data_IF_845681008097
#
_entry.id   IF_845681008097
#
_cell.length_a   1.000
_cell.length_b   1.000
_cell.length_c   1.000
_cell.angle_alpha   90.00
_cell.angle_beta   90.00
_cell.angle_gamma   90.00
#
_symmetry.space_group_name_H-M   'P 1'
#
loop_
_entity.id
_entity.type
_entity.pdbx_description
1 polymer ?
#
# COMPACT_ATOMS: atom_id res chain seq x y z
N UNK A 1 -23.04 -81.28 0.27
CA UNK A 1 -24.29 -81.19 0.14
C UNK A 1 -25.21 -79.51 0.90
N UNK A 2 -25.58 -79.04 -0.66
CA UNK A 2 -26.49 -77.56 0.37
C UNK A 2 -26.57 -76.80 1.46
N UNK A 3 -26.04 -75.92 1.50
CA UNK A 3 -26.51 -74.89 0.24
C UNK A 3 -26.19 -73.36 0.75
N UNK A 4 -26.09 -72.58 -0.24
CA UNK A 4 -25.87 -70.83 -0.60
C UNK A 4 -27.30 -70.18 -0.23
N UNK A 5 -27.13 -69.42 1.32
CA UNK A 5 -27.91 -68.32 0.97
C UNK A 5 -27.71 -66.85 1.20
N UNK A 6 -27.79 -66.59 0.16
CA UNK A 6 -27.28 -64.82 -0.70
C UNK A 6 -28.03 -63.80 0.32
N UNK A 7 -27.34 -62.94 1.20
CA UNK A 7 -27.73 -61.59 1.69
C UNK A 7 -27.31 -60.94 0.81
N UNK A 8 -28.48 -59.87 0.21
CA UNK A 8 -28.53 -58.83 -0.49
C UNK A 8 -27.92 -57.71 0.05
N UNK A 9 -26.89 -57.29 -0.28
CA UNK A 9 -26.30 -55.67 -0.54
C UNK A 9 -27.07 -55.05 -0.73
N UNK A 10 -27.62 -53.85 0.03
CA UNK A 10 -28.67 -52.70 -0.75
C UNK A 10 -27.45 -51.75 -1.27
N UNK A 11 -28.27 -51.34 -2.89
CA UNK A 11 -27.11 -50.43 -3.25
C UNK A 11 -27.80 -48.73 -2.64
N UNK A 12 -26.46 -48.09 -1.58
CA UNK A 12 -26.71 -46.99 -1.34
C UNK A 12 -26.28 -46.15 -2.22
N UNK A 13 -27.27 -45.45 -3.18
CA UNK A 13 -27.21 -44.60 -4.04
C UNK A 13 -26.62 -43.29 -3.46
N UNK A 14 -25.31 -42.68 -3.86
CA UNK A 14 -24.69 -41.59 -2.75
C UNK A 14 -25.37 -40.37 -3.39
N UNK A 15 -26.91 -39.80 -3.09
CA UNK A 15 -27.15 -38.34 -4.09
C UNK A 15 -25.74 -37.44 -4.03
N UNK A 16 -25.07 -36.90 -4.71
CA UNK A 16 -24.50 -36.08 -4.82
C UNK A 16 -25.09 -34.59 -4.50
N UNK A 17 -25.24 -34.63 -3.34
CA UNK A 17 -25.74 -32.86 -3.42
C UNK A 17 -25.02 -32.09 -4.26
N UNK A 18 -25.77 -31.41 -5.12
CA UNK A 18 -25.27 -30.07 -6.01
C UNK A 18 -25.21 -29.33 -4.89
N UNK A 19 -24.50 -28.66 -4.42
CA UNK A 19 -23.75 -27.48 -3.51
C UNK A 19 -23.81 -26.37 -4.51
N UNK A 20 -25.10 -25.97 -4.11
CA UNK A 20 -25.62 -24.74 -5.19
C UNK A 20 -23.86 -23.34 -5.18
N UNK A 21 -23.37 -23.52 -6.54
CA UNK A 21 -22.52 -22.32 -6.30
C UNK A 21 -23.21 -21.22 -5.60
N UNK A 22 -23.35 -20.85 -4.81
CA UNK A 22 -23.81 -19.46 -4.64
C UNK A 22 -23.36 -18.09 -5.28
N UNK A 23 -24.01 -17.86 -5.59
CA UNK A 23 -23.78 -16.19 -6.40
C UNK A 23 -23.29 -15.67 -5.18
N UNK A 24 -22.07 -15.06 -5.54
CA UNK A 24 -21.62 -13.80 -4.47
C UNK A 24 -22.15 -12.87 -4.91
N UNK A 25 -22.39 -12.73 -3.90
CA UNK A 25 -23.76 -11.32 -4.18
C UNK A 25 -22.79 -10.45 -4.03
N UNK A 26 -23.02 -9.55 -5.67
CA UNK A 26 -22.44 -8.27 -6.04
C UNK A 26 -22.40 -6.94 -4.92
N UNK A 27 -23.16 -6.98 -4.11
CA UNK A 27 -23.33 -5.82 -2.86
C UNK A 27 -21.67 -5.15 -2.67
N UNK A 28 -20.50 -4.13 -3.33
CA UNK A 28 -20.03 -3.72 -3.57
C UNK A 28 -19.71 -3.09 -2.27
N UNK A 29 -18.82 -3.25 -1.38
CA UNK A 29 -18.67 -3.10 0.00
C UNK A 29 -18.45 -1.41 0.26
N UNK A 30 -17.77 -1.05 -0.39
CA UNK A 30 -17.44 0.74 -0.52
C UNK A 30 -18.71 0.92 -0.21
N UNK A 31 -18.70 1.98 0.78
CA UNK A 31 -20.00 3.58 1.31
C UNK A 31 -19.86 4.28 -0.16
N UNK A 32 -20.57 4.35 -0.30
CA UNK A 32 -21.62 5.53 -1.29
C UNK A 32 -20.40 6.56 -1.06
N UNK A 33 -20.24 7.48 -0.11
CA UNK A 33 -19.22 8.73 -0.13
C UNK A 33 -17.62 7.83 -0.88
N UNK A 34 -17.38 6.62 -0.59
CA UNK A 34 -16.06 6.18 -1.01
C UNK A 34 -16.45 6.18 -2.44
N UNK A 35 -17.38 5.60 -3.09
CA UNK A 35 -17.64 5.12 -4.27
C UNK A 35 -17.86 6.72 -5.06
N UNK A 36 -18.43 7.97 -4.23
CA UNK A 36 -18.83 8.84 -4.94
C UNK A 36 -17.14 9.79 -5.35
N UNK A 37 -16.30 9.73 -3.93
CA UNK A 37 -14.86 10.23 -3.88
C UNK A 37 -14.15 9.61 -5.18
N UNK A 38 -13.71 8.31 -5.23
CA UNK A 38 -13.39 7.94 -6.47
C UNK A 38 -13.70 7.88 -8.04
N UNK A 39 -14.76 7.65 -7.56
CA UNK A 39 -15.59 8.27 -9.13
C UNK A 39 -15.41 9.81 -9.34
N UNK A 40 -14.93 10.64 -8.26
CA UNK A 40 -14.88 11.96 -8.57
C UNK A 40 -12.90 12.42 -8.71
N UNK A 41 -12.41 11.46 -9.03
CA UNK A 41 -10.93 11.44 -9.79
C UNK A 41 -10.50 12.41 -8.37
N UNK A 42 -10.09 12.05 -7.21
CA UNK A 42 -9.89 13.05 -6.19
C UNK A 42 -8.46 13.43 -6.52
N UNK A 43 -7.67 14.61 -5.90
CA UNK A 43 -6.47 15.09 -6.31
C UNK A 43 -5.91 14.37 -5.02
N UNK A 44 -4.03 14.19 -4.91
CA UNK A 44 -3.61 14.18 -3.33
C UNK A 44 -4.25 15.48 -2.54
N UNK A 45 -4.31 14.82 -1.31
CA UNK A 45 -4.69 15.74 -0.09
C UNK A 45 -3.70 16.16 0.61
N UNK A 46 -3.25 17.49 0.41
CA UNK A 46 -2.12 18.26 0.97
C UNK A 46 -2.35 18.60 2.49
N UNK A 47 -1.24 19.15 2.88
CA UNK A 47 -0.78 19.82 4.32
C UNK A 47 -0.24 20.50 4.29
N UNK A 48 -0.14 21.68 4.98
CA UNK A 48 0.87 22.49 5.35
C UNK A 48 1.81 21.44 6.78
N UNK A 49 3.05 21.81 6.47
CA UNK A 49 3.18 21.29 8.17
C UNK A 49 2.96 21.98 9.60
N UNK A 50 2.37 23.05 9.47
CA UNK A 50 1.99 23.49 10.51
C UNK A 50 0.16 23.16 10.92
N UNK A 51 -0.23 22.61 9.99
CA UNK A 51 -1.62 21.70 10.28
C UNK A 51 -2.07 20.90 9.91
N UNK A 52 -0.79 19.91 9.68
CA UNK A 52 -0.50 18.50 9.31
C UNK A 52 -1.17 17.66 10.78
N UNK A 53 -1.58 18.00 11.54
CA UNK A 53 -2.19 17.37 12.44
C UNK A 53 -3.66 17.19 12.85
N UNK A 54 -4.35 18.26 11.87
CA UNK A 54 -5.98 18.39 11.52
C UNK A 54 -6.29 17.40 11.66
N UNK A 55 -7.53 17.07 11.87
CA UNK A 55 -8.93 15.72 11.32
C UNK A 55 -8.53 15.84 9.75
N UNK A 56 -7.83 14.87 9.67
CA UNK A 56 -8.03 14.53 8.03
C UNK A 56 -7.69 13.09 7.75
N UNK A 57 -8.33 12.64 6.28
CA UNK A 57 -7.84 11.31 5.85
C UNK A 57 -6.43 10.67 6.13
N UNK A 58 -5.21 11.85 6.04
CA UNK A 58 -4.08 11.70 6.70
C UNK A 58 -3.66 10.95 7.53
N UNK A 59 -4.34 11.42 8.75
CA UNK A 59 -4.31 11.18 10.14
C UNK A 59 -5.27 9.89 10.57
N UNK A 60 -6.17 9.30 9.75
CA UNK A 60 -7.09 8.69 10.51
C UNK A 60 -6.61 7.09 10.11
N UNK A 61 -6.08 6.11 11.17
CA UNK A 61 -6.12 4.64 10.73
C UNK A 61 -6.94 4.15 9.76
N UNK A 62 -5.86 3.39 8.60
CA UNK A 62 -6.73 3.03 7.29
C UNK A 62 -7.50 1.31 7.83
N UNK A 63 -8.71 1.26 7.25
CA UNK A 63 -9.48 0.26 7.57
C UNK A 63 -8.97 -1.26 6.23
N UNK A 64 -9.03 -2.00 6.33
CA UNK A 64 -8.86 -3.36 6.10
C UNK A 64 -9.63 -3.56 4.26
N UNK A 65 -9.34 -3.87 3.31
CA UNK A 65 -9.64 -3.80 2.31
C UNK A 65 -9.79 -5.03 1.54
N UNK A 66 -9.55 -6.23 2.12
CA UNK A 66 -10.24 -7.62 1.86
C UNK A 66 -11.83 -7.81 1.47
N UNK A 67 -12.66 -7.00 2.00
CA UNK A 67 -13.81 -7.04 2.07
C UNK A 67 -14.43 -6.46 0.18
N UNK A 68 -13.53 -5.82 -0.25
CA UNK A 68 -13.87 -5.08 -1.60
C UNK A 68 -13.83 -6.16 -2.26
N UNK A 69 -14.61 -5.70 -3.39
CA UNK A 69 -14.90 -6.72 -4.65
C UNK A 69 -13.73 -6.53 -5.71
N UNK A 70 -13.57 -7.45 -5.97
CA UNK A 70 -12.47 -6.94 -7.34
C UNK A 70 -12.31 -5.98 -8.61
N UNK A 71 -13.80 -5.58 -8.62
CA UNK A 71 -14.38 -4.35 -9.92
C UNK A 71 -13.62 -3.18 -8.68
N UNK A 72 -14.25 -2.66 -7.26
CA UNK A 72 -13.93 -2.16 -6.51
C UNK A 72 -12.46 -1.86 -6.08
N UNK A 73 -11.75 -2.97 -6.64
CA UNK A 73 -10.20 -2.60 -6.16
C UNK A 73 -9.09 -2.57 -7.30
N UNK A 74 -10.14 -2.97 -8.40
CA UNK A 74 -9.11 -2.33 -9.70
C UNK A 74 -9.42 -0.66 -9.96
N UNK A 75 -10.92 0.00 -9.66
CA UNK A 75 -10.71 1.11 -9.72
C UNK A 75 -10.16 1.88 -8.84
N UNK A 76 -9.92 1.76 -7.74
CA UNK A 76 -9.22 2.11 -6.77
C UNK A 76 -7.74 2.07 -7.43
N UNK A 77 -7.28 1.48 -7.91
CA UNK A 77 -5.79 0.60 -7.98
C UNK A 77 -5.63 1.79 -9.54
N UNK A 78 -6.74 1.94 -10.37
CA UNK A 78 -6.45 2.87 -11.41
C UNK A 78 -6.87 4.35 -11.39
N UNK A 79 -7.35 4.83 -10.56
CA UNK A 79 -7.44 6.11 -10.31
C UNK A 79 -6.12 6.52 -9.56
N UNK A 80 -5.68 5.77 -8.10
CA UNK A 80 -4.29 6.03 -7.62
C UNK A 80 -3.17 5.45 -8.50
N UNK A 81 -3.21 4.81 -9.51
CA UNK A 81 -2.28 4.42 -10.41
C UNK A 81 -1.88 5.60 -11.57
N UNK A 82 -2.97 6.11 -11.47
CA UNK A 82 -3.18 8.08 -12.53
C UNK A 82 -2.33 8.89 -11.78
N UNK A 83 -3.15 9.17 -10.38
CA UNK A 83 -2.28 10.23 -9.51
C UNK A 83 -0.87 10.11 -9.29
N UNK A 84 -0.09 8.29 -9.02
CA UNK A 84 0.96 8.06 -8.92
C UNK A 84 1.99 8.93 -10.08
N UNK A 85 1.72 8.46 -11.57
CA UNK A 85 2.61 8.55 -12.42
C UNK A 85 2.16 10.28 -12.99
N UNK A 86 1.21 11.33 -12.53
CA UNK A 86 1.27 12.61 -12.54
C UNK A 86 1.62 13.37 -11.80
N UNK A 87 2.46 12.41 -10.29
CA UNK A 87 2.86 13.28 -9.32
C UNK A 87 4.32 13.37 -9.59
N UNK A 88 4.39 12.64 -10.30
CA UNK A 88 6.43 12.06 -10.26
C UNK A 88 6.86 11.41 -9.09
N UNK A 89 6.15 11.29 -8.23
CA UNK A 89 6.33 10.54 -7.17
C UNK A 89 6.59 8.58 -7.01
N UNK A 90 6.96 7.81 -6.06
CA UNK A 90 7.30 7.02 -6.16
C UNK A 90 6.88 5.90 -5.43
N UNK A 91 5.76 6.32 -4.44
CA UNK A 91 4.71 5.83 -3.57
C UNK A 91 3.32 6.98 -3.49
N UNK A 92 2.30 6.06 -3.26
CA UNK A 92 0.96 6.13 -3.07
C UNK A 92 0.26 5.31 -2.20
N UNK A 93 -0.53 6.52 -1.03
CA UNK A 93 -1.60 5.38 0.00
C UNK A 93 -2.47 5.84 -0.08
N UNK A 94 -3.37 5.40 -0.63
CA UNK A 94 -4.66 5.26 -0.81
C UNK A 94 -5.62 6.71 0.60
N UNK A 95 -4.64 6.51 1.35
CA UNK A 95 -5.38 7.97 1.86
C UNK A 95 -4.96 9.09 2.31
N UNK A 96 -4.19 9.44 1.05
CA UNK A 96 -3.87 10.59 0.48
C UNK A 96 -4.09 10.92 -0.85
N UNK A 97 -5.52 10.32 -1.19
CA UNK A 97 -6.48 10.41 -1.90
C UNK A 97 -7.55 10.44 -0.84
N UNK A 98 -7.87 10.42 0.01
CA UNK A 98 -9.36 10.50 0.73
C UNK A 98 -9.78 9.49 1.26
N UNK A 99 -9.09 8.29 0.64
CA UNK A 99 -9.73 6.89 0.64
C UNK A 99 -8.84 6.14 2.14
N UNK A 100 -9.54 6.25 3.21
CA UNK A 100 -8.93 5.41 4.50
C UNK A 100 -9.15 3.89 4.51
N UNK A 101 -8.43 3.45 3.25
CA UNK A 101 -8.52 1.90 3.18
C UNK A 101 -6.72 1.67 2.95
N UNK A 102 -6.80 0.44 3.66
CA UNK A 102 -5.13 -0.59 3.65
C UNK A 102 -4.98 -0.33 2.48
N UNK A 103 -4.29 0.02 1.54
CA UNK A 103 -3.93 0.13 0.05
C UNK A 103 -2.76 1.19 -0.12
N UNK A 104 -1.83 0.43 -0.90
CA UNK A 104 -1.01 1.86 -1.55
C UNK A 104 -0.01 0.99 -2.68
N UNK A 105 0.42 1.76 -3.47
CA UNK A 105 1.15 1.70 -4.47
C UNK A 105 3.13 2.13 -3.87
N UNK A 106 3.74 1.23 -4.76
CA UNK A 106 5.09 1.35 -4.88
C UNK A 106 5.51 1.38 -5.85
N UNK A 107 6.21 2.22 -6.42
CA UNK A 107 7.15 1.63 -7.65
C UNK A 107 8.48 1.32 -7.29
N UNK A 108 8.73 0.05 -7.75
CA UNK A 108 10.37 -0.54 -7.79
C UNK A 108 11.36 -0.01 -8.70
N UNK A 109 12.78 -0.07 -8.05
CA UNK A 109 13.92 0.39 -8.73
C UNK A 109 14.34 -0.44 -9.58
N UNK A 110 13.47 -1.42 -10.07
CA UNK A 110 13.74 -2.19 -11.15
C UNK A 110 14.10 -1.19 -12.38
N UNK A 111 14.71 -2.16 -13.62
CA UNK A 111 14.71 -1.55 -14.83
C UNK A 111 13.56 -1.15 -15.62
N UNK A 112 12.42 -1.70 -15.25
CA UNK A 112 11.44 -1.31 -15.66
C UNK A 112 9.93 -0.33 -15.00
N UNK A 113 11.04 0.17 -13.75
CA UNK A 113 10.02 1.20 -12.72
C UNK A 113 8.51 0.86 -12.52
N UNK A 114 8.47 -0.82 -12.41
CA UNK A 114 7.14 -1.18 -11.78
C UNK A 114 6.22 -0.79 -10.69
N UNK A 115 5.13 -0.72 -11.14
CA UNK A 115 4.09 0.10 -9.97
C UNK A 115 3.30 -1.15 -9.43
N UNK A 116 3.72 -1.65 -8.30
CA UNK A 116 2.95 -2.71 -7.39
C UNK A 116 1.93 -2.08 -6.99
N UNK A 117 0.87 -2.92 -6.21
CA UNK A 117 -0.75 -2.36 -6.01
C UNK A 117 -0.16 -3.43 -3.99
N UNK A 118 -0.45 -2.71 -3.21
CA UNK A 118 -0.38 -3.51 -1.90
C UNK A 118 -1.38 -3.59 -1.52
N UNK A 119 -2.26 -4.27 -1.07
CA UNK A 119 -3.58 -4.44 -0.33
C UNK A 119 -3.66 -5.01 0.57
N UNK A 120 -4.02 -4.35 2.06
CA UNK A 120 -4.00 -4.95 3.32
C UNK A 120 -1.98 -5.65 3.71
N UNK A 121 -1.43 -4.71 3.24
CA UNK A 121 -0.25 -5.12 4.12
C UNK A 121 0.51 -5.37 5.09
N UNK A 122 1.41 -5.86 5.60
CA UNK A 122 1.47 -5.75 6.51
C UNK A 122 3.59 -6.26 6.69
N UNK A 123 4.03 -5.37 7.32
CA UNK A 123 5.52 -5.75 7.49
C UNK A 123 5.46 -6.95 8.81
N UNK A 124 6.16 -8.01 8.12
CA UNK A 124 6.44 -9.24 9.49
C UNK A 124 7.68 -9.69 9.81
N UNK A 125 8.85 -8.95 9.35
CA UNK A 125 9.60 -8.80 9.62
C UNK A 125 10.63 -7.11 9.39
N UNK A 126 11.61 -7.05 10.29
CA UNK A 126 11.72 -5.29 10.04
C UNK A 126 13.89 -5.65 10.66
N UNK A 127 14.78 -4.92 10.01
CA UNK A 127 16.14 -5.10 10.53
C UNK A 127 16.19 -4.04 11.74
N UNK A 128 17.06 -4.46 12.71
CA UNK A 128 17.73 -3.98 14.28
C UNK A 128 18.10 -2.51 13.16
N UNK A 129 18.83 -2.74 12.33
CA UNK A 129 19.65 -1.52 11.34
C UNK A 129 18.97 -0.41 11.09
N UNK A 130 19.33 0.76 11.16
CA UNK A 130 18.25 2.25 10.48
C UNK A 130 19.43 2.43 9.54
N UNK A 131 18.59 3.17 8.76
CA UNK A 131 19.22 3.81 7.99
C UNK A 131 18.65 5.58 7.71
N UNK A 132 19.79 6.77 7.77
CA UNK A 132 19.09 7.87 7.64
C UNK A 132 18.97 8.27 6.30
N UNK A 133 17.70 9.22 6.26
CA UNK A 133 17.50 9.23 4.54
C UNK A 133 16.65 10.61 4.51
N UNK A 134 16.94 11.20 3.73
CA UNK A 134 16.35 12.29 3.21
C UNK A 134 14.69 12.08 2.69
N UNK A 135 13.95 12.21 3.24
CA UNK A 135 12.49 11.91 2.49
C UNK A 135 11.65 13.18 2.25
N UNK A 136 10.77 13.34 1.20
CA UNK A 136 9.42 14.27 0.93
C UNK A 136 8.31 13.66 0.84
N UNK A 137 7.19 14.01 0.24
CA UNK A 137 5.97 13.40 0.49
C UNK A 137 5.16 14.02 0.07
N UNK A 138 3.93 13.63 -1.06
CA UNK A 138 3.36 14.33 -2.32
C UNK A 138 1.84 15.25 -1.04
N UNK A 139 1.84 14.68 0.25
CA UNK A 139 0.84 15.41 0.71
C UNK A 139 1.75 16.38 2.16
N UNK A 140 2.87 16.50 1.58
CA UNK A 140 3.38 17.38 2.54
C UNK A 140 4.08 18.08 1.51
N UNK A 141 3.79 19.44 0.70
CA UNK A 141 4.93 19.43 -0.78
C UNK A 141 5.83 20.57 -0.64
N UNK A 142 6.65 21.01 -0.75
CA UNK A 142 7.46 21.98 -0.68
C UNK A 142 8.68 21.40 0.46
N UNK A 143 8.52 20.56 1.35
CA UNK A 143 9.56 19.92 2.50
C UNK A 143 9.89 18.55 2.19
N UNK A 144 11.42 18.72 2.98
CA UNK A 144 11.62 17.24 3.10
C UNK A 144 12.42 17.38 4.86
N UNK A 145 12.36 15.96 4.97
CA UNK A 145 13.60 15.76 6.20
C UNK A 145 14.16 14.38 6.44
N UNK A 146 15.44 14.62 7.26
CA UNK A 146 15.81 13.02 7.48
C UNK A 146 15.20 12.56 8.29
N UNK A 147 15.05 11.23 7.96
CA UNK A 147 13.90 9.95 8.72
C UNK A 147 15.12 8.77 9.06
N UNK A 148 15.15 8.45 10.09
CA UNK A 148 15.09 7.19 10.34
C UNK A 148 14.51 6.25 9.86
N UNK A 149 14.53 4.88 9.40
CA UNK A 149 14.04 3.94 8.86
C UNK A 149 15.03 2.94 8.82
N UNK A 150 14.15 1.25 8.97
CA UNK A 150 14.74 0.04 9.42
C UNK A 150 15.26 0.14 7.56
N UNK A 151 16.57 -0.72 7.65
CA UNK A 151 17.45 -0.97 6.24
C UNK A 151 16.91 -1.98 4.89
N UNK A 152 16.30 -2.93 6.39
CA UNK A 152 15.07 -4.14 4.93
C UNK A 152 14.02 -4.37 5.82
N UNK A 153 12.96 -4.93 5.45
CA UNK A 153 12.18 -5.62 5.58
C UNK A 153 11.21 -6.60 4.90
N UNK A 154 10.73 -7.59 5.69
CA UNK A 154 9.75 -8.63 4.68
C UNK A 154 8.42 -8.06 5.00
N UNK A 155 7.91 -8.27 4.31
CA UNK A 155 6.27 -7.74 3.75
C UNK A 155 5.39 -8.73 2.99
N UNK A 156 4.26 -8.58 3.43
CA UNK A 156 2.88 -10.18 2.93
C UNK A 156 2.12 -8.90 2.39
N UNK A 157 1.16 -9.07 1.50
CA UNK A 157 0.34 -8.26 0.92
C UNK A 157 -0.41 -9.20 0.08
N UNK A 158 -1.82 -8.80 -0.19
CA UNK A 158 -2.48 -9.19 -1.87
C UNK A 158 -2.09 -8.32 -2.81
N UNK A 159 -1.86 -8.55 -3.70
CA UNK A 159 -1.81 -7.93 -5.32
C UNK A 159 -3.15 -7.42 -5.48
N UNK A 160 -3.03 -6.40 -6.76
CA UNK A 160 -4.34 -6.01 -7.51
C UNK A 160 -5.07 -7.02 -7.91
N UNK A 161 -5.00 -7.89 -8.11
CA UNK A 161 -5.54 -9.39 -8.21
C UNK A 161 -6.43 -9.93 -7.22
N UNK A 162 -5.92 -9.66 -5.98
CA UNK A 162 -5.89 -10.59 -4.60
C UNK A 162 -5.11 -11.38 -4.44
N UNK A 163 -4.25 -12.04 -4.89
CA UNK A 163 -3.46 -12.63 -5.19
C UNK A 163 -2.21 -12.67 -4.11
N UNK A 164 -2.28 -13.20 -2.83
CA UNK A 164 -1.17 -13.38 -1.98
C UNK A 164 0.77 -13.15 -2.12
N UNK A 165 1.46 -12.05 -1.99
CA UNK A 165 3.06 -12.24 -2.44
C UNK A 165 3.18 -12.14 -0.93
N UNK A 166 4.54 -12.01 -0.97
CA UNK A 166 5.69 -11.81 0.26
C UNK A 166 6.85 -11.13 -0.96
N UNK A 167 7.56 -10.39 0.07
CA UNK A 167 8.73 -9.45 -0.46
C UNK A 167 9.59 -9.24 0.53
N UNK A 168 10.99 -9.57 0.30
CA UNK A 168 12.15 -8.89 1.12
C UNK A 168 12.06 -7.79 0.40
N UNK A 169 12.39 -6.44 0.95
CA UNK A 169 13.04 -5.12 0.69
C UNK A 169 14.19 -4.60 1.36
N UNK A 170 15.44 -3.94 0.50
CA UNK A 170 16.08 -3.26 1.56
C UNK A 170 16.16 -1.94 0.65
N UNK A 171 17.02 -0.53 1.41
CA UNK A 171 17.93 0.28 1.59
C UNK A 171 16.31 1.33 0.83
N UNK A 172 16.17 1.96 -0.09
CA UNK A 172 15.20 2.64 -0.90
C UNK A 172 14.12 2.10 -0.82
N UNK A 173 13.95 1.25 -1.01
CA UNK A 173 12.27 0.66 -1.32
C UNK A 173 11.91 -0.11 -0.04
N UNK A 174 12.89 -0.20 0.83
CA UNK A 174 12.36 -0.88 2.29
C UNK A 174 11.90 0.80 3.15
N UNK A 175 12.53 1.92 2.44
CA UNK A 175 12.01 3.11 3.00
C UNK A 175 10.91 3.89 2.04
N UNK A 176 10.33 3.24 1.10
CA UNK A 176 9.37 3.54 0.62
C UNK A 176 8.14 2.80 1.00
N UNK A 177 8.22 1.13 1.06
CA UNK A 177 7.20 0.43 1.78
C UNK A 177 6.76 1.16 3.48
N UNK A 178 7.92 1.48 4.26
CA UNK A 178 7.78 1.77 5.61
C UNK A 178 6.81 3.82 5.53
N UNK A 179 7.29 4.18 4.43
CA UNK A 179 6.65 5.60 4.28
C UNK A 179 4.83 5.30 3.81
N UNK A 180 4.51 4.66 2.64
CA UNK A 180 3.63 4.60 2.76
C UNK A 180 2.48 3.30 3.55
N UNK A 181 3.18 3.00 4.65
CA UNK A 181 2.89 1.95 5.54
C UNK A 181 2.19 2.99 7.00
N UNK A 182 3.06 3.78 6.57
CA UNK A 182 2.93 4.82 7.66
C UNK A 182 1.35 5.41 7.54
N UNK A 183 0.98 6.25 6.03
CA UNK A 183 0.07 6.88 5.80
C UNK A 183 -1.18 5.91 6.54
N UNK A 184 -1.10 4.49 6.35
CA UNK A 184 -2.03 3.27 6.57
C UNK A 184 -2.34 3.42 8.27
N UNK A 185 -1.47 3.88 9.10
CA UNK A 185 -1.98 4.15 10.39
C UNK A 185 -1.90 5.46 10.68
N UNK A 186 -1.87 6.52 9.62
CA UNK A 186 -2.28 8.02 9.88
C UNK A 186 -1.25 8.43 10.38
N UNK A 187 -0.25 8.25 10.26
CA UNK A 187 1.54 9.09 10.55
C UNK A 187 2.22 8.93 9.52
N UNK A 188 2.64 10.88 9.70
CA UNK A 188 3.73 11.58 8.29
C UNK A 188 4.94 11.25 8.52
N UNK A 189 5.62 11.09 7.92
CA UNK A 189 7.25 11.18 8.37
C UNK A 189 7.67 12.20 8.91
N UNK A 190 7.30 13.89 8.52
CA UNK A 190 7.21 14.60 9.70
C UNK A 190 7.07 14.21 11.86
N UNK A 191 6.40 13.12 11.84
CA UNK A 191 6.53 12.59 13.07
C UNK A 191 7.19 11.84 13.68
N UNK A 192 8.61 12.18 12.49
CA UNK A 192 9.68 10.30 12.64
C UNK A 192 10.96 11.33 12.60
N UNK A 193 10.76 12.61 12.01
CA UNK A 193 12.09 13.19 11.45
C UNK A 193 13.34 13.10 12.40
N UNK A 194 14.44 13.03 12.38
CA UNK A 194 15.53 13.64 13.04
C UNK A 194 15.81 14.94 12.68
N UNK A 195 16.11 15.55 13.53
CA UNK A 195 16.65 17.13 13.33
C UNK A 195 15.73 18.24 12.57
N UNK A 196 15.76 18.83 11.75
CA UNK A 196 14.76 19.56 11.12
C UNK A 196 14.00 19.56 9.79
N UNK A 197 13.12 19.88 9.59
CA UNK A 197 12.19 19.89 8.37
C UNK A 197 12.69 21.44 7.76
N UNK A 198 13.08 20.73 6.52
CA UNK A 198 13.58 21.65 5.73
C UNK A 198 12.73 21.98 4.26
N UNK A 199 13.09 23.21 3.55
CA UNK A 199 12.70 23.34 1.97
C UNK A 199 13.53 22.50 1.26
N UNK A 200 12.53 21.77 0.42
CA UNK A 200 12.73 21.07 -0.40
C UNK A 200 13.99 21.20 -1.34
N UNK A 201 14.12 22.86 -1.50
CA UNK A 201 15.40 23.23 -2.55
C UNK A 201 16.48 22.51 -1.74
N UNK A 202 16.68 22.91 -0.55
CA UNK A 202 17.89 22.61 0.83
C UNK A 202 17.85 21.02 1.05
N UNK A 203 16.66 20.51 1.04
CA UNK A 203 17.32 18.62 0.95
C UNK A 203 17.73 18.10 -0.32
N UNK A 204 17.32 18.84 -1.65
CA UNK A 204 17.98 18.88 -2.69
C UNK A 204 19.46 18.61 -2.92
N UNK A 205 19.76 19.79 -2.29
CA UNK A 205 21.26 20.44 -2.21
C UNK A 205 22.04 19.53 -1.37
N UNK A 206 21.61 18.98 -0.09
CA UNK A 206 22.33 18.23 0.57
C UNK A 206 22.42 16.47 0.18
N UNK A 207 21.14 16.30 -0.13
CA UNK A 207 21.08 15.18 -1.47
C UNK A 207 22.58 15.19 -2.34
N UNK A 208 22.75 15.79 -3.05
CA UNK A 208 23.34 16.04 -4.13
C UNK A 208 25.28 15.89 -3.32
N UNK A 209 25.23 16.37 -2.43
CA UNK A 209 26.54 16.57 -1.57
C UNK A 209 26.68 15.04 -1.13
N UNK A 210 25.71 14.76 -0.56
CA UNK A 210 26.19 13.66 -0.35
C UNK A 210 25.92 12.07 -0.86
N UNK A 211 25.50 12.10 -1.99
CA UNK A 211 25.71 11.08 -3.35
C UNK A 211 26.71 11.08 -4.17
N UNK A 212 27.99 11.20 -3.68
CA UNK A 212 29.37 10.69 -3.88
C UNK A 212 29.35 9.76 -3.28
N UNK A 213 28.39 8.58 -2.65
CA UNK A 213 28.85 7.66 -1.68
C UNK A 213 27.26 6.72 -2.02
N UNK A 214 27.45 5.79 -2.82
CA UNK A 214 26.35 4.59 -2.86
C UNK A 214 24.86 4.82 -3.03
N UNK A 215 24.53 5.97 -3.96
CA UNK A 215 23.11 5.86 -4.31
C UNK A 215 22.78 5.82 -5.87
N UNK A 216 22.03 4.93 -6.19
CA UNK A 216 21.72 5.29 -8.16
C UNK A 216 19.95 6.42 -7.24
N UNK A 217 19.45 6.36 -6.44
CA UNK A 217 18.33 7.07 -6.68
C UNK A 217 18.57 8.54 -6.60
N UNK A 218 17.23 8.96 -7.25
CA UNK A 218 17.59 10.14 -7.86
C UNK A 218 17.20 11.55 -7.14
N UNK A 219 17.59 12.52 -6.36
CA UNK A 219 17.57 13.32 -5.20
C UNK A 219 16.52 13.81 -5.12
N UNK A 220 15.53 14.00 -6.60
CA UNK A 220 14.69 15.04 -6.69
C UNK A 220 13.28 13.79 -6.67
N UNK A 221 13.56 12.88 -6.42
CA UNK A 221 12.43 11.91 -6.02
C UNK A 221 11.66 12.13 -4.63
N UNK A 222 10.31 12.80 -4.61
CA UNK A 222 9.54 12.54 -3.31
C UNK A 222 9.15 11.45 -3.38
N UNK A 223 8.82 10.54 -2.38
CA UNK A 223 7.70 9.84 -1.55
C UNK A 223 7.11 10.00 -1.52
#
# INVERSE_FOLDING_TARGET
MNRRTFLKYGSFSFLLSQIGCRSVDHTGTLKNHEKQLIDSNPNIVTVGPENSRGDTSLRRKSHRAAHLTSAELMKIDHVMRARLKKSGGVGLAAPQIGLNRRIFLVMLQNQKKEIITCIDPVIVEKSVEKEDGYEGCLSIPGFGALVPRHSSLKVTFSDRKGTPKTLSVKGFEARIFQHEYDHLEGVLYIDKIKGKLLPWEEVKRLRSQTASVERPDDPHILI
#
